data_IF_308197860864
#
_entry.id   IF_308197860864
#
_cell.length_a   1.000
_cell.length_b   1.000
_cell.length_c   1.000
_cell.angle_alpha   90.00
_cell.angle_beta   90.00
_cell.angle_gamma   90.00
#
_symmetry.space_group_name_H-M   'P 1'
#
loop_
_entity.id
_entity.type
_entity.pdbx_description
1 polymer ?
#
# COMPACT_ATOMS: atom_id res chain seq x y z
N UNK A 1 26.46 -1.03 5.00
CA UNK A 1 25.21 -1.35 5.90
C UNK A 1 24.17 -0.25 5.60
N UNK A 2 22.63 -0.90 4.69
CA UNK A 2 21.62 -0.22 4.38
C UNK A 2 21.18 0.39 5.45
N UNK A 3 21.25 2.15 5.26
CA UNK A 3 20.24 2.68 6.62
C UNK A 3 19.26 2.28 6.83
N UNK A 4 18.30 1.40 7.40
CA UNK A 4 17.18 1.16 7.49
C UNK A 4 16.32 1.95 8.21
N UNK A 5 16.92 3.20 8.78
CA UNK A 5 16.51 4.25 9.56
C UNK A 5 15.41 5.30 8.96
N UNK A 6 15.02 5.50 7.61
CA UNK A 6 14.30 6.42 6.69
C UNK A 6 13.43 5.86 6.01
N UNK A 7 12.83 4.56 6.13
CA UNK A 7 11.75 3.89 5.37
C UNK A 7 10.61 4.33 5.28
N UNK A 8 9.73 3.72 4.80
CA UNK A 8 7.81 3.98 5.10
C UNK A 8 7.21 2.52 4.28
N UNK A 9 6.72 2.27 5.25
CA UNK A 9 6.08 0.50 4.75
C UNK A 9 4.45 1.27 4.46
N UNK A 10 3.81 0.82 3.38
CA UNK A 10 2.49 0.95 3.50
C UNK A 10 1.70 -0.12 3.66
N UNK A 11 0.95 -0.03 3.89
CA UNK A 11 -0.72 -0.74 5.20
C UNK A 11 -1.57 -0.74 4.79
N UNK A 12 -2.41 -1.60 4.36
CA UNK A 12 -3.55 -1.51 3.67
C UNK A 12 -4.55 -2.55 4.87
N UNK A 13 -5.28 -1.39 5.30
CA UNK A 13 -5.86 -2.52 6.65
C UNK A 13 -7.33 -2.42 6.64
N UNK A 14 -8.36 -3.17 7.24
CA UNK A 14 -9.90 -3.20 7.24
C UNK A 14 -9.55 -3.23 8.50
N UNK A 15 -11.78 -2.72 8.95
CA UNK A 15 -11.75 -2.17 10.03
C UNK A 15 -12.26 -4.11 11.39
N UNK A 16 -12.05 -5.08 9.96
CA UNK A 16 -12.40 -6.38 10.49
C UNK A 16 -10.75 -7.18 10.87
N UNK A 17 -9.54 -6.36 10.48
CA UNK A 17 -8.57 -6.84 11.12
C UNK A 17 -7.59 -7.70 10.11
N UNK A 18 -7.94 -7.76 8.86
CA UNK A 18 -7.50 -7.94 7.56
C UNK A 18 -6.33 -7.11 6.99
N UNK A 19 -5.28 -6.96 6.99
CA UNK A 19 -4.10 -6.08 6.61
C UNK A 19 -2.78 -7.33 5.64
N UNK A 20 -2.83 -6.61 4.75
CA UNK A 20 -1.95 -6.61 4.11
C UNK A 20 -0.61 -5.50 4.30
N UNK A 21 0.79 -5.86 4.32
CA UNK A 21 1.85 -5.06 4.64
C UNK A 21 2.59 -5.28 3.14
N UNK A 22 2.99 -4.22 2.62
CA UNK A 22 3.92 -3.91 1.22
C UNK A 22 5.07 -3.85 1.67
N UNK A 23 6.49 -4.47 0.86
CA UNK A 23 7.27 -3.90 1.44
C UNK A 23 8.04 -2.88 1.96
N UNK A 24 8.52 -2.16 2.73
CA UNK A 24 9.35 -1.10 3.17
C UNK A 24 9.98 -0.26 1.56
N UNK A 25 9.45 0.84 1.38
CA UNK A 25 10.19 1.87 0.49
C UNK A 25 11.09 2.61 1.35
N UNK A 26 12.31 3.59 0.43
CA UNK A 26 12.42 4.58 0.52
C UNK A 26 11.87 5.68 0.39
N UNK A 27 11.72 6.62 1.85
CA UNK A 27 10.88 7.73 2.06
C UNK A 27 11.27 9.01 0.92
N UNK A 28 12.56 8.83 0.13
CA UNK A 28 12.59 9.76 -1.39
C UNK A 28 12.11 9.35 -2.33
N UNK A 29 11.59 8.29 -2.22
CA UNK A 29 10.77 7.37 -3.55
C UNK A 29 9.51 7.38 -3.00
N UNK A 30 8.92 7.83 -2.17
CA UNK A 30 7.59 7.85 -1.42
C UNK A 30 6.22 9.05 -2.17
N UNK A 31 6.02 8.88 -3.14
CA UNK A 31 5.04 9.82 -3.96
C UNK A 31 3.98 9.46 -3.76
N UNK A 32 2.87 9.68 -4.35
CA UNK A 32 1.53 9.14 -4.87
C UNK A 32 1.78 8.64 -5.95
N UNK A 33 2.34 8.56 -6.83
CA UNK A 33 2.25 7.75 -8.05
C UNK A 33 2.93 6.27 -8.00
N UNK A 34 4.14 6.30 -6.62
CA UNK A 34 4.86 5.24 -6.58
C UNK A 34 4.25 4.39 -5.44
N UNK A 35 3.40 5.24 -4.77
CA UNK A 35 2.47 4.26 -3.66
C UNK A 35 0.81 3.52 -4.21
N UNK A 36 0.47 4.65 -5.44
CA UNK A 36 0.04 3.60 -6.42
C UNK A 36 0.03 2.43 -7.00
N UNK A 37 1.09 2.91 -7.72
CA UNK A 37 1.95 1.67 -8.58
C UNK A 37 2.36 0.39 -7.15
N UNK A 38 2.99 0.70 -6.03
CA UNK A 38 3.42 -0.07 -5.18
C UNK A 38 2.18 -1.22 -5.11
N UNK A 39 0.66 -0.34 -4.31
CA UNK A 39 0.20 -1.31 -4.37
C UNK A 39 -0.40 -2.06 -5.62
N UNK A 40 -0.53 -1.78 -6.45
CA UNK A 40 -0.72 -2.79 -7.39
C UNK A 40 0.51 -4.10 -8.23
N UNK A 41 1.57 -3.70 -7.33
CA UNK A 41 2.89 -4.29 -7.24
C UNK A 41 2.85 -5.48 -6.58
N UNK A 42 2.69 -4.91 -5.05
CA UNK A 42 2.33 -5.80 -4.39
C UNK A 42 1.22 -6.81 -4.57
N UNK A 43 0.27 -6.38 -4.89
CA UNK A 43 -0.81 -7.40 -4.86
C UNK A 43 -1.13 -8.55 -6.53
N UNK A 44 -0.49 -8.02 -7.30
CA UNK A 44 -0.21 -8.91 -8.62
C UNK A 44 -1.81 -8.20 -9.13
N UNK A 45 -2.56 -7.03 -8.49
CA UNK A 45 -3.48 -6.83 -9.40
C UNK A 45 -3.29 -5.61 -10.36
N UNK A 46 -3.67 -5.97 -11.37
CA UNK A 46 -3.31 -4.98 -12.90
C UNK A 46 -4.15 -3.65 -12.25
N UNK A 47 -5.53 -3.82 -11.92
CA UNK A 47 -6.36 -3.25 -11.71
C UNK A 47 -7.29 -3.33 -10.42
N UNK A 48 -7.04 -2.11 -9.58
CA UNK A 48 -7.68 -2.18 -7.97
C UNK A 48 -8.52 -0.76 -7.84
N UNK A 49 -9.33 -0.94 -6.70
CA UNK A 49 -10.37 0.03 -6.24
C UNK A 49 -9.98 -0.04 -5.12
N UNK A 50 -9.75 1.01 -4.30
CA UNK A 50 -10.01 1.30 -2.79
C UNK A 50 -10.54 2.80 -2.49
N UNK A 51 -11.61 2.66 -2.32
CA UNK A 51 -12.22 4.05 -2.10
C UNK A 51 -11.50 5.08 -1.19
N UNK A 52 -10.87 4.78 -0.48
CA UNK A 52 -9.65 5.70 0.25
C UNK A 52 -8.81 6.49 -0.52
N UNK A 53 -8.36 5.53 -1.50
CA UNK A 53 -6.93 6.93 -2.32
C UNK A 53 -7.29 7.86 -3.21
N UNK A 54 -9.02 7.60 -3.29
CA UNK A 54 -9.68 9.03 -4.10
C UNK A 54 -9.81 10.31 -3.01
N UNK A 55 -9.65 9.73 -1.80
CA UNK A 55 -10.32 10.93 -1.07
C UNK A 55 -8.76 12.36 -0.51
N UNK A 56 -9.34 13.11 -0.12
CA UNK A 56 -8.62 14.49 0.21
C UNK A 56 -8.03 13.83 1.20
N UNK A 57 -8.32 13.20 2.32
CA UNK A 57 -7.74 12.63 3.52
C UNK A 57 -6.47 11.87 3.09
N UNK A 58 -6.61 10.80 2.57
CA UNK A 58 -4.84 10.26 2.06
C UNK A 58 -4.18 10.92 1.06
N UNK A 59 -4.49 12.61 0.53
CA UNK A 59 -3.40 13.13 -0.05
C UNK A 59 -2.66 13.98 1.65
N UNK A 60 -3.95 14.59 2.33
CA UNK A 60 -3.21 14.96 3.51
C UNK A 60 -1.96 14.16 4.62
N UNK A 61 -2.75 12.61 4.50
CA UNK A 61 -1.83 11.88 5.06
C UNK A 61 -0.55 11.52 4.25
N UNK A 62 -0.55 11.33 3.22
CA UNK A 62 0.77 11.11 2.36
C UNK A 62 1.79 12.31 2.83
N UNK A 63 1.12 13.49 2.35
CA UNK A 63 2.22 15.12 2.88
C UNK A 63 2.73 15.22 4.10
N UNK A 64 1.64 14.73 5.27
CA UNK A 64 1.85 14.71 6.73
C UNK A 64 3.67 13.28 6.96
N UNK A 65 3.31 12.19 6.26
CA UNK A 65 4.74 11.19 5.65
C UNK A 65 5.74 11.89 5.84
N UNK A 66 5.35 12.28 4.05
CA UNK A 66 6.76 12.82 3.33
C UNK A 66 7.40 13.90 4.49
N UNK A 67 6.65 14.47 5.06
CA UNK A 67 6.82 15.89 5.92
C UNK A 67 7.78 15.23 7.08
N UNK A 68 7.28 13.80 7.80
CA UNK A 68 8.19 13.59 8.62
C UNK A 68 9.03 12.37 8.53
N UNK A 69 10.24 12.35 9.35
CA UNK A 69 11.69 12.26 9.78
C UNK A 69 11.68 9.87 10.67
N UNK A 70 11.93 9.34 10.00
CA UNK A 70 12.16 8.07 10.64
C UNK A 70 11.42 6.86 9.72
N UNK A 71 12.03 5.79 10.43
CA UNK A 71 10.90 4.54 10.03
C UNK A 71 9.79 4.90 10.38
N UNK A 72 8.56 4.36 9.70
CA UNK A 72 6.72 4.64 9.56
C UNK A 72 5.82 3.82 8.79
N UNK A 73 4.54 4.03 9.17
CA UNK A 73 3.65 3.08 8.43
C UNK A 73 2.95 3.52 7.59
N UNK A 74 2.50 4.20 6.53
CA UNK A 74 1.60 4.65 6.14
C UNK A 74 0.30 3.58 5.59
N UNK A 75 -1.18 4.01 6.69
CA UNK A 75 -1.76 3.29 6.71
C UNK A 75 -3.09 3.62 5.41
N UNK A 76 -3.23 2.38 4.76
CA UNK A 76 -4.67 2.82 4.01
C UNK A 76 -5.60 2.44 4.19
N UNK A 77 -6.75 2.71 4.31
CA UNK A 77 -7.77 2.33 4.93
C UNK A 77 -8.64 1.50 4.00
N UNK A 78 -8.83 0.51 3.96
CA UNK A 78 -9.40 -0.79 3.36
C UNK A 78 -10.89 -1.08 4.07
N UNK A 79 -11.71 -1.69 2.95
CA UNK A 79 -12.78 -2.57 3.33
C UNK A 79 -12.28 -3.79 3.05
N UNK A 80 -12.55 -5.25 3.88
CA UNK A 80 -12.62 -6.65 3.00
C UNK A 80 -12.71 -6.97 2.49
N UNK A 81 -13.76 -6.46 1.75
CA UNK A 81 -14.04 -6.59 0.13
C UNK A 81 -12.98 -5.59 -0.85
N UNK A 82 -12.71 -4.57 -0.33
CA UNK A 82 -11.27 -4.28 -1.37
C UNK A 82 -9.94 -4.57 -1.18
N UNK A 83 -9.58 -5.10 0.05
CA UNK A 83 -8.37 -6.54 0.48
C UNK A 83 -8.52 -7.65 -0.26
N UNK A 84 -9.78 -8.62 -0.06
CA UNK A 84 -9.98 -9.70 -0.92
C UNK A 84 -9.86 -9.54 -2.47
N UNK A 85 -9.57 -7.94 -3.07
CA UNK A 85 -9.13 -8.18 -4.55
C UNK A 85 -7.18 -8.48 -4.77
N UNK A 86 -6.92 -8.41 -3.83
CA UNK A 86 -5.18 -8.36 -3.66
C UNK A 86 -5.17 -9.76 -3.38
N UNK A 87 -6.26 -11.50 -3.08
CA UNK A 87 -6.10 -12.67 -2.80
C UNK A 87 -7.10 -13.45 -4.03
N UNK A 88 -6.51 -13.14 -4.76
CA UNK A 88 -6.45 -13.51 -6.18
C UNK A 88 -5.93 -14.55 -6.92
N UNK A 89 -4.64 -14.46 -6.21
CA UNK A 89 -3.49 -15.24 -6.83
C UNK A 89 -2.99 -16.25 -6.71
N UNK A 90 -4.09 -17.34 -5.83
CA UNK A 90 -3.97 -18.91 -6.25
C UNK A 90 -4.57 -19.26 -7.15
N UNK A 91 -5.09 -18.76 -8.31
CA UNK A 91 -5.91 -19.03 -9.15
C UNK A 91 -5.21 -18.88 -10.77
N UNK A 92 -4.29 -19.43 -11.02
CA UNK A 92 -4.15 -18.92 -12.26
C UNK A 92 -2.91 -20.49 -12.59
N UNK A 93 -2.86 -21.57 -12.80
CA UNK A 93 -3.78 -22.21 -13.66
C UNK A 93 -2.45 -22.94 -14.84
N UNK A 94 -2.48 -23.92 -14.25
CA UNK A 94 -1.62 -24.77 -15.37
C UNK A 94 -2.90 -25.20 -16.88
N UNK A 95 -2.57 -24.94 -17.90
CA UNK A 95 -2.83 -24.92 -19.06
C UNK A 95 -2.46 -24.52 -20.31
N UNK A 96 -1.36 -25.16 -20.61
CA UNK A 96 -1.11 -25.52 -22.28
C UNK A 96 0.14 -26.61 -21.75
#
# INVERSE_FOLDING_TARGET
GANAMDEITVVLKSPNGKNIKCPPMPRKDFSRAEVLGYIGMCSGAQRFEIASLKTPKFGENLLKIIKSKGSQSFIVDCTDEEIDQFSAETKSGSNA
#
